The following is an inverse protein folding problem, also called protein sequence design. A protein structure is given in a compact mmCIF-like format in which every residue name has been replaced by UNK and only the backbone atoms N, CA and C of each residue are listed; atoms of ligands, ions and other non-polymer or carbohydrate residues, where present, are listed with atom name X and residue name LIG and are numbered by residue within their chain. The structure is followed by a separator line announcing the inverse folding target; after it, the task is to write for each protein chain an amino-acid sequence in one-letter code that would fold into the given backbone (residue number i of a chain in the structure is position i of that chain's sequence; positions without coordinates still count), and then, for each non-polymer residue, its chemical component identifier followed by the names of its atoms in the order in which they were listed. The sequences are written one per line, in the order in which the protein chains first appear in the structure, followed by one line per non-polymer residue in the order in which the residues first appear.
data_IF_509040683033
#
_entry.id   IF_509040683033
#
_cell.length_a   1.000
_cell.length_b   1.000
_cell.length_c   1.000
_cell.angle_alpha   90.00
_cell.angle_beta   90.00
_cell.angle_gamma   90.00
#
_symmetry.space_group_name_H-M   'P 1'
#
loop_
_entity.id
_entity.type
_entity.pdbx_description
1 polymer ?
#
# COMPACT_ATOMS: atom_id res chain seq x y z
N UNK A 1 -9.88 -18.26 -0.68
CA UNK A 1 -9.04 -17.45 -0.09
C UNK A 1 -9.58 -16.05 -0.60
N UNK A 2 -9.71 -15.23 0.32
CA UNK A 2 -9.91 -14.26 0.51
C UNK A 2 -9.91 -12.67 -0.52
N UNK A 3 -10.69 -12.14 -1.05
CA UNK A 3 -9.73 -11.01 -1.79
C UNK A 3 -9.25 -10.29 -1.10
N UNK A 4 -9.20 -9.67 -0.08
CA UNK A 4 -8.09 -9.00 0.99
C UNK A 4 -7.26 -10.02 1.22
N UNK A 5 -6.65 -11.09 1.21
CA UNK A 5 -5.48 -11.70 1.29
C UNK A 5 -4.52 -11.71 0.47
N UNK A 6 -5.00 -11.98 -1.21
CA UNK A 6 -4.42 -11.59 -2.22
C UNK A 6 -3.81 -10.04 -2.08
N UNK A 7 -4.87 -8.70 -1.60
CA UNK A 7 -4.36 -7.56 -2.07
C UNK A 7 -3.25 -7.44 -0.58
N UNK A 8 -3.46 -7.66 0.37
CA UNK A 8 -2.39 -7.08 1.05
C UNK A 8 -1.12 -8.06 1.13
N UNK A 9 -1.15 -9.11 0.62
CA UNK A 9 0.40 -10.07 -0.35
C UNK A 9 0.94 -9.34 -1.31
N UNK A 10 0.14 -8.38 -2.44
CA UNK A 10 0.63 -7.76 -3.47
C UNK A 10 1.06 -6.50 -2.71
N UNK A 11 0.41 -5.86 -1.93
CA UNK A 11 0.96 -4.50 -1.04
C UNK A 11 2.04 -4.47 -0.69
N UNK A 12 1.91 -5.43 0.04
CA UNK A 12 3.58 -6.14 1.22
C UNK A 12 4.46 -6.25 0.78
N UNK A 13 4.33 -7.36 -0.75
CA UNK A 13 5.53 -7.53 -1.44
C UNK A 13 5.81 -6.49 -2.73
N UNK A 14 5.15 -5.35 -2.53
CA UNK A 14 5.66 -3.41 -2.77
C UNK A 14 6.41 -3.18 -1.69
N UNK A 15 5.92 -3.33 -0.51
CA UNK A 15 6.65 -2.37 0.11
C UNK A 15 8.03 -3.30 0.03
N UNK A 16 7.69 -4.90 0.47
CA UNK A 16 9.63 -5.26 0.40
C UNK A 16 10.31 -4.72 -0.52
N UNK A 17 9.27 -4.44 -1.87
CA UNK A 17 10.59 -4.04 -3.24
C UNK A 17 11.15 -3.07 -2.76
N UNK A 18 9.95 -1.99 -2.76
CA UNK A 18 10.39 -0.32 -3.06
C UNK A 18 10.77 0.30 -1.77
N UNK A 19 10.82 -0.31 -0.51
CA UNK A 19 10.80 0.26 1.26
C UNK A 19 12.02 -0.51 1.84
N UNK A 20 12.58 -1.51 1.09
CA UNK A 20 13.26 -2.61 1.34
C UNK A 20 12.87 -3.00 3.18
N UNK A 21 11.68 -3.00 3.31
CA UNK A 21 10.85 -3.32 4.73
C UNK A 21 10.58 -4.74 4.60
N UNK A 22 11.54 -5.32 5.90
CA UNK A 22 11.10 -6.80 6.44
C UNK A 22 9.46 -7.24 6.71
N UNK A 23 9.48 -8.42 5.82
CA UNK A 23 8.29 -8.97 5.94
C UNK A 23 7.22 -9.42 7.03
N UNK A 24 7.81 -9.47 8.22
CA UNK A 24 8.00 -9.78 9.18
C UNK A 24 7.07 -8.49 10.16
N UNK A 25 7.63 -6.69 9.97
CA UNK A 25 7.18 -5.54 10.09
C UNK A 25 6.06 -5.58 9.03
N UNK A 26 5.49 -6.15 8.15
CA UNK A 26 4.32 -5.98 7.43
C UNK A 26 3.08 -6.13 8.17
N UNK A 27 2.49 -5.34 8.80
CA UNK A 27 0.96 -5.71 9.47
C UNK A 27 0.17 -4.67 8.85
N UNK A 28 -1.32 -4.82 9.20
CA UNK A 28 -2.43 -3.87 8.92
C UNK A 28 -2.51 -2.77 9.46
N UNK A 29 -1.62 -2.71 10.42
CA UNK A 29 -2.01 -1.30 11.32
C UNK A 29 -0.50 -0.60 10.71
N UNK A 30 0.45 -1.21 10.04
CA UNK A 30 1.96 -0.54 9.55
C UNK A 30 1.02 0.46 9.08
N UNK A 31 1.80 1.74 9.52
CA UNK A 31 1.68 3.10 8.85
C UNK A 31 2.89 3.50 7.89
N UNK A 32 2.25 3.79 6.68
CA UNK A 32 3.28 3.62 5.29
C UNK A 32 4.20 5.22 6.41
N UNK A 33 3.61 6.27 6.47
CA UNK A 33 4.55 7.52 7.30
C UNK A 33 5.84 7.04 8.25
N UNK A 34 5.39 5.26 8.94
CA UNK A 34 7.05 5.37 9.48
C UNK A 34 7.70 4.53 9.13
N UNK A 35 7.70 4.19 7.74
CA UNK A 35 9.10 3.78 6.78
C UNK A 35 9.64 4.82 6.47
N UNK A 36 10.64 4.26 6.82
CA UNK A 36 12.13 5.00 6.92
C UNK A 36 12.45 5.58 5.08
N UNK A 37 12.47 4.88 4.16
CA UNK A 37 11.84 5.10 3.07
C UNK A 37 10.48 6.00 2.42
N UNK A 38 9.76 6.58 3.44
CA UNK A 38 8.58 7.15 2.93
C UNK A 38 9.03 8.73 2.98
N UNK A 39 8.70 9.03 1.60
CA UNK A 39 9.05 10.59 1.14
C UNK A 39 8.30 10.75 -0.25
N UNK A 40 7.79 12.05 -0.54
CA UNK A 40 6.54 12.55 -1.38
C UNK A 40 6.83 11.53 -2.71
N UNK A 41 8.18 11.54 -3.01
CA UNK A 41 8.70 10.56 -4.45
C UNK A 41 8.31 9.30 -4.16
N UNK A 42 9.03 8.38 -3.10
CA UNK A 42 8.25 6.64 -3.29
C UNK A 42 7.23 6.77 -2.70
N UNK A 43 6.37 7.83 -2.44
CA UNK A 43 5.02 7.68 -2.26
C UNK A 43 3.93 7.64 -3.40
N UNK A 44 4.97 8.83 -4.69
CA UNK A 44 4.13 8.64 -6.22
C UNK A 44 4.69 7.74 -6.48
N UNK A 45 5.42 7.10 -6.38
CA UNK A 45 6.16 5.87 -6.85
C UNK A 45 5.17 4.63 -6.67
N UNK A 46 4.95 4.64 -4.93
CA UNK A 46 4.09 3.15 -4.82
C UNK A 46 2.23 3.59 -5.48
N UNK A 47 2.21 4.55 -5.32
CA UNK A 47 0.51 4.42 -5.74
C UNK A 47 0.67 4.55 -7.30
N UNK A 48 1.58 4.68 -7.81
CA UNK A 48 0.99 4.52 -9.55
C UNK A 48 1.62 2.99 -9.37
N UNK A 49 2.14 2.37 -8.67
CA UNK A 49 2.43 0.77 -8.49
C UNK A 49 1.48 0.40 -8.34
N UNK A 50 0.90 0.60 -7.21
CA UNK A 50 -1.04 -0.44 -7.50
C UNK A 50 -1.86 0.07 -8.25
N UNK A 51 -1.84 1.62 -8.58
CA UNK A 51 -2.24 1.65 -9.58
C UNK A 51 -2.58 0.61 -10.70
N UNK A 52 -1.08 0.62 -11.04
CA UNK A 52 -0.91 -0.37 -12.31
C UNK A 52 -1.34 -1.91 -11.82
N UNK A 53 -1.04 -1.95 -10.76
CA UNK A 53 -1.39 -4.21 -9.91
C UNK A 53 -2.84 -4.07 -10.10
N UNK A 54 -3.55 -2.78 -9.28
CA UNK A 54 -5.07 -3.27 -9.22
C UNK A 54 -5.85 -2.72 -10.26
N UNK A 55 -5.43 -2.07 -11.69
CA UNK A 55 -6.01 -1.12 -12.59
C UNK A 55 -7.20 -0.35 -11.97
N UNK A 56 -6.94 0.56 -10.51
CA UNK A 56 -7.36 1.52 -10.12
C UNK A 56 -6.69 2.72 -10.36
N UNK A 57 -7.00 4.22 -10.12
CA UNK A 57 -6.66 4.85 -10.50
C UNK A 57 -7.11 5.69 -8.75
N UNK A 58 -6.56 6.18 -8.02
CA UNK A 58 -6.54 6.78 -6.04
C UNK A 58 -6.91 8.61 -6.97
N UNK A 59 -8.06 8.70 -6.17
CA UNK A 59 -7.73 10.21 -6.44
C UNK A 59 -6.88 10.57 -4.93
N UNK A 60 -6.70 12.02 -4.88
CA UNK A 60 -6.11 12.98 -4.09
C UNK A 60 -6.77 12.64 -2.82
N UNK A 61 -8.08 12.54 -2.67
CA UNK A 61 -9.01 12.26 -1.41
C UNK A 61 -8.69 10.62 -0.60
N UNK A 62 -8.36 9.94 -1.55
CA UNK A 62 -8.12 8.38 -1.32
C UNK A 62 -6.77 8.65 -0.82
N UNK A 63 -5.65 8.80 -1.48
CA UNK A 63 -4.20 9.29 -0.98
C UNK A 63 -3.98 9.84 0.10
N UNK A 64 -5.11 10.64 0.38
CA UNK A 64 -4.95 11.52 1.92
C UNK A 64 -5.36 10.50 2.94
N UNK A 65 -6.06 9.40 2.57
CA UNK A 65 -6.58 8.25 3.54
C UNK A 65 -5.77 6.83 3.41
N UNK A 66 -4.94 6.76 2.74
CA UNK A 66 -3.34 5.95 2.39
C UNK A 66 -2.38 6.46 3.64
N UNK A 67 -2.44 5.96 4.77
CA UNK A 67 -2.23 5.68 5.67
C UNK A 67 -1.56 4.63 6.09
N UNK A 68 -2.31 3.50 6.26
CA UNK A 68 -1.97 2.19 6.86
C UNK A 68 -1.86 1.11 5.80
N UNK A 69 -1.35 0.27 5.79
CA UNK A 69 -1.46 -0.93 5.04
C UNK A 69 -3.25 -1.84 4.97
N UNK A 70 -3.91 -0.98 6.28
CA UNK A 70 -5.19 -2.04 6.18
C UNK A 70 -6.15 -0.82 5.74
N UNK A 71 -5.90 0.43 5.61
CA UNK A 71 -6.49 1.36 5.36
C UNK A 71 -6.53 0.93 3.45
N UNK A 72 -5.08 0.88 3.04
CA UNK A 72 -5.29 0.99 1.77
C UNK A 72 -5.52 -0.53 1.14
N UNK A 73 -5.72 -1.75 1.19
CA UNK A 73 -6.00 -2.84 1.59
C UNK A 73 -7.74 -3.10 1.52
N UNK A 74 -8.68 -1.89 2.66
CA UNK A 74 -9.93 -1.74 3.00
C UNK A 74 -10.26 -0.86 1.33
N UNK A 75 -9.52 -0.15 1.22
CA UNK A 75 -10.00 1.00 0.31
C UNK A 75 -10.27 -0.24 -1.63
N UNK A 76 -8.95 -0.76 -1.45
CA UNK A 76 -9.13 -1.37 -2.58
C UNK A 76 -10.12 -2.99 -2.77
N UNK A 77 -10.76 -3.36 -1.28
CA UNK A 77 -11.44 -4.15 -1.38
C UNK A 77 -13.08 -3.43 -1.20
N UNK A 78 -13.21 -2.35 -0.81
CA UNK A 78 -14.51 -1.76 -0.46
C UNK A 78 -14.89 -1.09 -2.03
N UNK A 79 -14.83 -1.80 -3.31
CA UNK A 79 -15.17 -1.23 -4.43
C UNK A 79 -16.87 -1.55 -4.80
#
# INVERSE_FOLDING_TARGET
MSNVDNIQKSVSKMLVELFDVPADKIHSELEFNDLENWDSLTQVRFIVALENEFNHQFKDSEISKLKTLGGCVHLLTNR
#
